data_IF_924750417127
#
_entry.id   IF_924750417127
#
_cell.length_a   1.000
_cell.length_b   1.000
_cell.length_c   1.000
_cell.angle_alpha   90.00
_cell.angle_beta   90.00
_cell.angle_gamma   90.00
#
_symmetry.space_group_name_H-M   'P 1'
#
loop_
_entity.id
_entity.type
_entity.pdbx_description
1 polymer ?
#
# COMPACT_ATOMS: atom_id res chain seq x y z
N UNK A 1 -12.06 -14.57 -34.42
CA UNK A 1 -12.09 -14.06 -33.17
C UNK A 1 -11.30 -12.54 -33.15
N UNK A 2 -11.55 -11.62 -32.22
CA UNK A 2 -11.08 -10.35 -32.50
C UNK A 2 -9.64 -10.69 -32.15
N UNK A 3 -8.69 -10.29 -33.08
CA UNK A 3 -7.30 -10.41 -32.15
C UNK A 3 -6.84 -9.65 -31.20
N UNK A 4 -7.86 -8.23 -30.78
CA UNK A 4 -8.03 -7.93 -29.46
C UNK A 4 -8.35 -9.23 -28.08
N UNK A 5 -8.98 -9.67 -28.29
CA UNK A 5 -9.41 -10.40 -27.61
C UNK A 5 -8.75 -11.49 -27.09
N UNK A 6 -7.49 -12.07 -28.05
CA UNK A 6 -6.54 -13.59 -28.35
C UNK A 6 -5.57 -12.04 -27.31
N UNK A 7 -5.04 -10.64 -27.67
CA UNK A 7 -4.21 -10.36 -26.80
C UNK A 7 -4.50 -10.12 -25.14
N UNK A 8 -5.78 -9.36 -24.93
CA UNK A 8 -6.30 -9.64 -23.49
C UNK A 8 -6.20 -10.60 -23.10
N UNK A 9 -6.65 -12.33 -23.52
CA UNK A 9 -6.35 -13.57 -22.65
C UNK A 9 -4.94 -13.49 -22.62
N UNK A 10 -4.08 -13.19 -23.41
CA UNK A 10 -2.39 -13.66 -22.93
C UNK A 10 -1.95 -12.85 -21.84
N UNK A 11 -2.56 -11.34 -22.13
CA UNK A 11 -2.37 -10.40 -20.79
C UNK A 11 -2.46 -10.75 -19.31
N UNK A 12 -3.98 -11.45 -19.42
CA UNK A 12 -4.57 -12.21 -18.60
C UNK A 12 -3.93 -13.45 -17.83
N UNK A 13 -3.36 -14.16 -18.54
CA UNK A 13 -2.61 -14.94 -18.41
C UNK A 13 -1.37 -14.84 -17.99
N UNK A 14 -0.13 -13.60 -18.05
CA UNK A 14 0.88 -13.00 -18.17
C UNK A 14 1.09 -13.34 -16.46
N UNK A 15 2.54 -14.08 -15.65
CA UNK A 15 2.69 -14.24 -14.88
C UNK A 15 3.07 -13.26 -13.64
N UNK A 16 2.51 -12.94 -12.55
CA UNK A 16 2.56 -11.97 -11.70
C UNK A 16 2.95 -12.54 -10.37
N UNK A 17 4.21 -12.12 -9.63
CA UNK A 17 5.07 -12.60 -8.86
C UNK A 17 5.18 -11.33 -7.72
N UNK A 18 4.99 -11.68 -6.80
CA UNK A 18 5.41 -10.43 -5.39
C UNK A 18 4.46 -8.79 -5.80
N UNK A 19 5.14 -8.21 -5.40
CA UNK A 19 4.65 -6.68 -5.96
C UNK A 19 5.32 -5.80 -7.22
N UNK A 20 5.81 -6.51 -8.33
CA UNK A 20 6.80 -6.39 -9.18
C UNK A 20 5.69 -5.67 -10.21
N UNK A 21 5.23 -5.08 -10.67
CA UNK A 21 4.64 -4.18 -11.80
C UNK A 21 5.15 -3.75 -12.63
N UNK A 22 6.74 -4.00 -12.85
CA UNK A 22 7.72 -3.87 -14.14
C UNK A 22 7.51 -4.22 -15.76
N UNK A 23 6.67 -5.29 -15.66
CA UNK A 23 6.05 -5.73 -17.09
C UNK A 23 4.87 -4.40 -17.30
N UNK A 24 5.00 -3.81 -16.65
CA UNK A 24 3.77 -2.49 -16.82
C UNK A 24 4.50 -1.08 -17.07
N UNK A 25 5.83 -1.21 -17.32
CA UNK A 25 6.82 -0.19 -17.15
C UNK A 25 6.16 0.47 -18.79
N UNK A 26 6.13 2.15 -18.33
CA UNK A 26 5.87 2.37 -19.99
C UNK A 26 4.58 2.73 -20.49
N UNK A 27 3.95 1.44 -19.66
CA UNK A 27 1.91 0.75 -20.43
C UNK A 27 1.36 1.55 -19.01
N UNK A 28 1.99 1.37 -17.59
CA UNK A 28 1.08 2.24 -16.38
C UNK A 28 1.93 3.39 -15.89
N UNK A 29 1.17 4.03 -15.86
CA UNK A 29 1.78 5.37 -15.37
C UNK A 29 0.99 6.16 -14.12
N UNK A 30 1.58 5.70 -13.03
CA UNK A 30 1.24 6.70 -11.74
C UNK A 30 1.40 8.10 -11.55
N UNK A 31 0.85 8.99 -11.04
CA UNK A 31 1.68 10.73 -10.67
C UNK A 31 1.79 10.14 -9.47
N UNK A 32 3.52 10.93 -9.14
CA UNK A 32 4.06 10.68 -7.69
C UNK A 32 3.28 11.83 -6.73
N UNK A 33 2.98 11.25 -5.58
CA UNK A 33 2.53 11.59 -4.55
C UNK A 33 3.65 13.00 -4.40
N UNK A 34 2.80 14.16 -3.75
CA UNK A 34 3.73 15.56 -3.06
C UNK A 34 4.68 15.04 -2.29
N UNK A 35 4.52 13.97 -1.60
CA UNK A 35 5.37 13.96 -0.34
C UNK A 35 6.63 13.07 -0.67
N UNK A 36 7.81 12.45 0.27
CA UNK A 36 8.49 11.72 0.52
C UNK A 36 8.82 10.95 1.81
N UNK A 37 7.64 9.73 1.70
CA UNK A 37 7.20 8.56 2.65
C UNK A 37 8.83 8.14 3.38
N UNK A 38 9.90 8.09 2.31
CA UNK A 38 10.99 7.66 2.70
C UNK A 38 11.96 8.48 3.42
N UNK A 39 12.18 9.49 2.68
CA UNK A 39 12.55 10.91 3.65
C UNK A 39 12.35 11.45 5.10
N UNK A 40 10.62 11.44 5.20
CA UNK A 40 9.77 11.84 6.27
C UNK A 40 10.78 10.35 7.27
N UNK A 41 10.07 9.11 6.80
CA UNK A 41 10.48 7.67 7.61
C UNK A 41 12.03 7.90 8.53
N UNK A 42 13.19 8.14 7.05
CA UNK A 42 14.31 8.36 7.61
C UNK A 42 14.65 9.48 8.70
N UNK A 43 13.99 10.74 8.63
CA UNK A 43 13.88 11.73 9.86
C UNK A 43 13.89 11.10 10.91
N UNK A 44 12.45 10.44 11.13
CA UNK A 44 12.07 10.25 12.66
C UNK A 44 13.44 8.63 12.75
N UNK A 45 13.46 7.83 11.73
CA UNK A 45 14.37 7.10 12.10
C UNK A 45 15.83 7.14 12.69
N UNK A 46 16.59 8.09 12.98
CA UNK A 46 17.78 9.11 13.46
C UNK A 46 17.45 9.39 14.65
N UNK A 47 16.14 9.78 14.74
CA UNK A 47 15.76 10.12 16.59
C UNK A 47 15.18 9.06 17.19
N UNK A 48 15.30 8.53 17.29
CA UNK A 48 15.09 6.98 17.51
C UNK A 48 15.85 5.60 18.33
N UNK A 49 15.36 5.28 19.07
CA UNK A 49 16.62 3.90 18.90
C UNK A 49 15.90 2.62 18.78
N UNK A 50 14.54 2.75 18.83
CA UNK A 50 13.73 1.23 18.38
C UNK A 50 12.48 1.44 16.94
N UNK A 51 12.68 0.72 16.29
CA UNK A 51 11.54 0.67 15.10
C UNK A 51 10.89 -0.53 14.81
N UNK A 52 9.46 -0.64 14.92
CA UNK A 52 8.49 -1.23 14.38
C UNK A 52 8.26 -1.14 12.85
N UNK A 53 8.43 -1.77 11.32
CA UNK A 53 7.85 -1.76 10.16
C UNK A 53 6.81 -2.88 10.19
N UNK A 54 5.89 -2.35 10.66
CA UNK A 54 4.64 -3.08 10.86
C UNK A 54 4.41 -4.05 8.42
N UNK A 55 3.59 -4.54 8.57
CA UNK A 55 3.67 -5.35 7.33
C UNK A 55 4.85 -4.95 6.52
N UNK A 56 6.04 -5.69 6.40
CA UNK A 56 7.40 -5.14 5.67
C UNK A 56 7.36 -5.93 4.03
N UNK A 57 6.16 -6.25 3.73
CA UNK A 57 6.35 -6.78 2.72
C UNK A 57 7.93 -8.02 2.69
N UNK A 58 8.43 -7.90 1.33
CA UNK A 58 9.55 -8.63 1.22
C UNK A 58 10.80 -8.18 1.74
N UNK A 59 10.90 -6.30 2.53
CA UNK A 59 11.63 -6.00 3.15
C UNK A 59 12.42 -5.01 2.36
N UNK A 60 12.20 -4.86 1.49
CA UNK A 60 12.53 -3.83 0.21
C UNK A 60 12.95 -2.41 0.52
N UNK A 61 11.72 -2.05 1.16
CA UNK A 61 11.65 -0.17 1.04
C UNK A 61 12.42 -0.22 3.00
N UNK A 62 12.13 -0.95 3.55
CA UNK A 62 12.84 -0.97 4.50
C UNK A 62 14.60 -1.32 4.54
N UNK A 63 14.90 -1.80 3.39
CA UNK A 63 16.12 -1.90 3.20
C UNK A 63 16.80 -0.84 2.44
N UNK A 64 16.49 -0.22 1.71
CA UNK A 64 16.27 1.04 1.05
C UNK A 64 16.25 2.40 2.05
N UNK A 65 16.16 2.37 3.56
CA UNK A 65 16.45 3.40 4.43
C UNK A 65 17.43 2.73 5.15
N UNK A 66 18.09 1.80 5.25
CA UNK A 66 18.73 1.28 6.29
C UNK A 66 20.17 2.15 6.30
N UNK A 67 20.53 3.03 5.79
CA UNK A 67 21.36 4.40 6.29
C UNK A 67 20.96 5.01 7.79
N UNK A 68 19.64 5.20 7.98
CA UNK A 68 19.19 5.81 8.71
C UNK A 68 18.43 4.61 9.89
N UNK A 69 18.44 3.49 9.67
CA UNK A 69 18.08 2.71 11.23
C UNK A 69 18.67 2.78 12.46
N UNK A 70 17.54 3.19 13.76
CA UNK A 70 18.11 2.96 14.38
C UNK A 70 18.77 1.80 15.35
N UNK A 71 19.20 1.59 16.51
CA UNK A 71 20.07 0.70 16.92
C UNK A 71 19.04 -0.80 16.78
N UNK A 72 17.65 -0.41 17.34
CA UNK A 72 17.28 -1.76 17.18
C UNK A 72 15.70 -1.90 16.03
N UNK A 73 15.74 -2.63 14.88
CA UNK A 73 15.07 -2.64 13.78
C UNK A 73 14.15 -4.56 14.12
N UNK A 74 12.71 -4.15 14.03
CA UNK A 74 11.77 -5.08 14.11
C UNK A 74 10.58 -4.81 12.93
N UNK A 75 10.60 -6.28 12.41
CA UNK A 75 9.42 -5.90 11.00
C UNK A 75 8.79 -7.08 11.34
N UNK A 76 7.32 -6.93 11.12
CA UNK A 76 6.13 -8.02 11.00
C UNK A 76 6.03 -8.20 9.60
N UNK A 77 5.37 -9.29 9.23
CA UNK A 77 5.04 -10.05 7.69
C UNK A 77 4.36 -11.12 8.14
N UNK A 78 2.77 -10.98 7.77
CA UNK A 78 1.91 -12.49 7.90
C UNK A 78 1.80 -13.42 6.79
N UNK A 79 1.85 -12.69 5.07
CA UNK A 79 2.02 -13.51 3.90
C UNK A 79 3.09 -14.38 3.92
N UNK A 80 3.40 -15.58 4.30
CA UNK A 80 3.87 -16.68 3.76
C UNK A 80 5.20 -16.55 3.25
N UNK A 81 4.78 -15.92 1.62
CA UNK A 81 6.18 -15.80 0.68
C UNK A 81 7.09 -14.37 0.96
N UNK A 82 6.52 -13.30 1.10
CA UNK A 82 6.91 -11.87 1.72
C UNK A 82 7.57 -12.45 3.20
N UNK A 83 7.33 -13.16 4.35
CA UNK A 83 8.22 -13.28 5.25
C UNK A 83 8.57 -14.08 4.61
N UNK A 84 9.29 -15.22 4.08
CA UNK A 84 10.68 -15.97 3.77
C UNK A 84 10.95 -14.85 3.08
N UNK A 85 11.04 -14.11 2.01
CA UNK A 85 11.99 -12.82 1.98
C UNK A 85 11.94 -12.01 2.12
N UNK A 86 11.53 -11.11 3.65
CA UNK A 86 11.64 -10.03 4.51
C UNK A 86 12.74 -11.21 5.57
N UNK A 87 12.81 -12.40 5.92
CA UNK A 87 13.36 -12.98 6.63
C UNK A 87 15.19 -13.22 5.43
N UNK A 88 15.21 -13.68 4.28
CA UNK A 88 16.14 -13.87 3.83
C UNK A 88 16.91 -12.44 3.82
N UNK A 89 16.73 -11.77 3.52
CA UNK A 89 16.90 -10.37 3.40
C UNK A 89 17.24 -9.42 4.25
N UNK A 90 16.27 -9.53 5.47
CA UNK A 90 16.23 -8.48 6.84
C UNK A 90 17.28 -9.57 7.94
N UNK A 91 17.24 -10.70 7.85
CA UNK A 91 18.27 -11.14 9.18
C UNK A 91 19.42 -11.23 9.22
N UNK A 92 20.40 -11.45 8.29
CA UNK A 92 21.31 -11.10 7.92
C UNK A 92 22.45 -10.07 8.82
N UNK A 93 21.33 -8.50 8.48
CA UNK A 93 21.30 -7.71 8.91
C UNK A 93 20.93 -6.88 10.75
N UNK A 94 20.80 -8.39 11.22
CA UNK A 94 20.29 -8.12 12.40
C UNK A 94 18.81 -7.55 13.20
N UNK A 95 17.95 -7.19 11.82
CA UNK A 95 16.36 -7.56 12.08
C UNK A 95 15.81 -8.12 12.36
N UNK A 96 14.77 -8.65 13.26
CA UNK A 96 13.95 -9.05 13.36
C UNK A 96 12.85 -9.55 12.71
N UNK A 97 12.92 -10.22 12.13
CA UNK A 97 11.44 -10.36 11.41
C UNK A 97 9.95 -11.75 11.67
N UNK A 98 9.18 -10.89 12.42
CA UNK A 98 7.98 -11.97 13.35
C UNK A 98 6.63 -12.25 12.42
N UNK A 99 6.54 -13.35 12.14
CA UNK A 99 4.89 -14.13 11.96
C UNK A 99 3.86 -13.36 12.59
N UNK A 100 3.88 -12.61 12.15
CA UNK A 100 2.53 -11.49 12.92
C UNK A 100 1.61 -10.86 11.90
N UNK A 101 0.48 -10.68 11.83
CA UNK A 101 -0.66 -10.32 11.36
C UNK A 101 -1.28 -8.68 12.22
N UNK A 102 -0.66 -8.25 12.22
CA UNK A 102 -0.85 -7.08 12.15
C UNK A 102 -2.12 -6.09 12.12
N UNK A 103 -3.03 -6.64 10.95
CA UNK A 103 -4.12 -6.21 10.52
C UNK A 103 -5.20 -6.53 11.93
N UNK A 104 -5.06 -7.70 12.53
CA UNK A 104 -5.88 -8.36 13.22
C UNK A 104 -5.93 -7.38 14.36
N UNK A 105 -7.84 -7.49 15.22
CA UNK A 105 -8.01 -7.16 16.16
C UNK A 105 -7.02 -7.61 17.29
N UNK A 106 -6.49 -8.41 17.37
CA UNK A 106 -5.43 -9.14 18.41
C UNK A 106 -4.31 -8.04 19.15
N UNK A 107 -4.11 -7.89 20.46
CA UNK A 107 -2.65 -7.78 20.78
C UNK A 107 -1.77 -8.12 19.91
N UNK A 108 -1.33 -7.14 19.37
CA UNK A 108 0.48 -7.15 18.98
C UNK A 108 1.18 -8.08 20.21
N UNK A 109 2.21 -8.66 19.79
CA UNK A 109 2.86 -9.25 20.63
C UNK A 109 4.74 -8.45 21.16
N UNK A 110 4.02 -7.21 21.29
CA UNK A 110 5.27 -5.88 21.70
C UNK A 110 4.59 -5.47 23.79
N UNK A 111 5.69 -5.13 24.73
CA UNK A 111 5.04 -4.04 25.54
C UNK A 111 4.78 -2.63 24.76
N UNK A 112 4.23 -2.40 26.13
CA UNK A 112 3.30 -1.04 26.29
C UNK A 112 5.02 -0.09 26.07
N UNK A 113 4.72 0.99 25.19
CA UNK A 113 5.83 1.59 24.61
C UNK A 113 7.57 1.35 24.12
N UNK A 114 7.35 0.13 23.81
CA UNK A 114 8.50 0.07 23.28
C UNK A 114 9.15 0.58 21.71
N UNK A 115 8.60 0.73 21.27
CA UNK A 115 9.32 1.77 19.85
C UNK A 115 8.67 2.80 19.91
N UNK A 116 9.93 4.14 19.72
CA UNK A 116 9.90 4.84 19.58
C UNK A 116 9.66 5.70 17.80
N UNK A 117 9.26 4.47 17.41
CA UNK A 117 9.09 4.97 15.45
C UNK A 117 8.28 3.66 15.16
N UNK A 118 6.72 3.66 15.09
CA UNK A 118 6.31 2.71 14.13
C UNK A 118 5.88 3.07 12.53
N UNK A 119 6.42 2.29 11.73
CA UNK A 119 6.15 2.74 10.25
C UNK A 119 4.78 1.82 9.55
N UNK A 120 4.42 2.24 8.82
CA UNK A 120 3.08 1.52 8.02
C UNK A 120 3.13 1.79 6.61
N UNK A 121 3.06 1.03 5.51
CA UNK A 121 2.76 1.39 4.50
C UNK A 121 1.59 0.35 3.65
N UNK A 122 0.76 0.72 3.16
CA UNK A 122 -0.47 -0.16 2.10
C UNK A 122 -0.86 -1.58 3.41
N UNK A 123 -1.09 -0.92 4.70
CA UNK A 123 -1.68 -2.40 5.05
C UNK A 123 -2.27 -1.67 6.49
N UNK A 124 -3.49 -2.47 7.15
CA UNK A 124 -4.11 -1.96 7.97
C UNK A 124 -3.32 -2.06 9.49
N UNK A 125 -4.15 -1.58 10.18
CA UNK A 125 -3.62 -1.04 11.78
C UNK A 125 -4.81 -0.69 12.50
N UNK A 126 -4.70 -1.02 14.01
CA UNK A 126 -5.29 -0.89 15.09
C UNK A 126 -4.88 0.03 16.14
N UNK A 127 -5.66 1.30 15.94
CA UNK A 127 -5.09 3.00 16.50
C UNK A 127 -5.10 2.51 17.98
N UNK A 128 -5.50 1.81 18.41
CA UNK A 128 -5.26 1.14 19.97
C UNK A 128 -4.61 0.54 20.33
N UNK A 129 -3.98 0.03 19.41
CA UNK A 129 -2.64 -0.73 19.52
C UNK A 129 -1.23 -0.09 19.57
N UNK A 130 -1.37 0.70 18.41
CA UNK A 130 -0.08 1.60 17.88
C UNK A 130 0.05 2.49 18.84
N UNK A 131 -1.02 3.44 19.27
CA UNK A 131 -0.98 3.92 20.67
C UNK A 131 -0.31 3.25 21.97
N UNK A 132 -0.67 1.95 21.65
CA UNK A 132 -0.14 1.34 23.42
C UNK A 132 1.71 1.27 22.98
N UNK A 133 2.00 0.44 22.00
CA UNK A 133 3.28 -0.15 21.56
C UNK A 133 4.37 1.19 21.49
N UNK A 134 3.56 2.51 20.92
CA UNK A 134 4.26 3.24 20.94
C UNK A 134 4.72 4.15 21.91
N UNK A 135 6.04 4.63 22.60
CA UNK A 135 6.94 5.28 23.56
C UNK A 135 6.51 6.47 23.57
N UNK A 136 6.24 7.03 25.01
CA UNK A 136 5.95 8.70 24.77
C UNK A 136 6.96 9.36 23.66
N UNK A 137 6.71 10.42 23.47
CA UNK A 137 7.01 10.97 21.92
C UNK A 137 7.06 10.59 20.71
N UNK A 138 6.95 9.06 21.05
CA UNK A 138 7.13 8.31 19.53
C UNK A 138 6.64 8.61 18.46
N UNK A 139 6.45 8.42 17.02
CA UNK A 139 5.92 8.77 16.09
C UNK A 139 5.16 7.03 15.70
N UNK A 140 4.04 7.48 15.02
CA UNK A 140 3.67 6.26 13.88
C UNK A 140 3.23 7.27 12.90
N UNK A 141 3.77 6.54 11.64
CA UNK A 141 3.95 7.00 9.96
C UNK A 141 3.11 6.18 9.33
N UNK A 142 2.22 6.77 8.69
CA UNK A 142 2.47 5.85 7.70
C UNK A 142 1.52 6.72 6.54
N UNK A 143 1.74 5.45 5.25
CA UNK A 143 1.02 5.77 3.99
C UNK A 143 0.02 5.37 3.16
N UNK A 144 -0.65 5.46 2.93
CA UNK A 144 -1.89 4.06 2.70
C UNK A 144 -2.85 4.56 1.18
N UNK A 145 -3.10 3.66 0.36
CA UNK A 145 -4.17 4.03 -0.91
C UNK A 145 -5.29 3.98 0.12
N UNK A 146 -6.25 5.14 -0.72
CA UNK A 146 -7.06 5.73 -0.32
C UNK A 146 -8.30 4.78 -0.46
N UNK A 147 -9.21 4.52 -0.24
CA UNK A 147 -10.75 3.86 -0.31
C UNK A 147 -11.36 3.80 -1.29
N UNK A 148 -11.05 5.09 -1.98
CA UNK A 148 -11.46 5.47 -3.28
C UNK A 148 -10.73 5.87 -4.45
N UNK A 149 -9.43 4.75 -4.14
CA UNK A 149 -8.36 5.22 -5.46
C UNK A 149 -9.05 3.86 -6.72
N UNK A 150 -8.99 4.73 -7.81
CA UNK A 150 -9.35 4.05 -8.97
C UNK A 150 -10.91 3.95 -8.92
N UNK A 151 -11.34 4.48 -8.46
CA UNK A 151 -13.28 4.47 -7.77
C UNK A 151 -13.67 4.62 -9.62
N UNK A 152 -13.45 5.85 -10.14
CA UNK A 152 -14.04 5.99 -11.65
C UNK A 152 -13.59 4.50 -12.38
N UNK A 153 -12.32 3.95 -12.35
CA UNK A 153 -12.38 2.06 -12.62
C UNK A 153 -13.09 1.42 -12.30
N UNK A 154 -12.96 1.31 -11.03
CA UNK A 154 -14.61 0.77 -10.25
C UNK A 154 -15.95 1.17 -11.30
N UNK A 155 -15.96 2.00 -11.00
CA UNK A 155 -17.41 2.64 -11.91
C UNK A 155 -17.50 1.79 -13.32
N UNK A 156 -16.79 1.83 -14.29
CA UNK A 156 -16.43 1.67 -15.44
C UNK A 156 -16.91 -0.38 -15.08
N UNK A 157 -16.49 -0.72 -14.00
CA UNK A 157 -17.10 -2.38 -13.99
C UNK A 157 -17.84 -2.30 -13.36
N UNK A 158 -19.14 -1.35 -12.89
CA UNK A 158 -20.05 -1.30 -11.99
C UNK A 158 -19.68 -2.02 -10.96
N UNK A 159 -18.78 -2.02 -9.78
CA UNK A 159 -18.20 -2.54 -8.54
C UNK A 159 -18.05 -1.41 -8.19
N UNK A 160 -18.35 -1.60 -6.41
CA UNK A 160 -18.27 -0.88 -5.22
C UNK A 160 -16.55 -0.73 -4.83
N UNK A 161 -16.17 0.39 -4.32
CA UNK A 161 -14.35 -0.17 -3.26
C UNK A 161 -15.01 -0.61 -2.05
N UNK A 162 -13.80 -1.70 -2.09
CA UNK A 162 -13.81 -2.59 -1.20
C UNK A 162 -13.62 -2.15 0.52
N UNK A 163 -12.79 -1.21 0.24
CA UNK A 163 -12.73 -0.67 1.86
C UNK A 163 -12.79 1.01 1.49
N UNK A 164 -14.47 1.69 1.30
CA UNK A 164 -14.61 2.79 1.51
C UNK A 164 -14.12 3.33 2.15
N UNK A 165 -13.89 3.44 3.87
CA UNK A 165 -13.69 3.90 4.80
C UNK A 165 -11.78 3.72 5.24
N UNK A 166 -11.52 3.66 3.79
CA UNK A 166 -9.81 3.32 4.25
C UNK A 166 -9.23 4.83 3.74
N UNK A 167 -9.84 5.72 4.42
CA UNK A 167 -9.34 7.22 4.24
C UNK A 167 -8.97 8.66 5.60
N UNK A 168 -8.37 9.29 5.54
CA UNK A 168 -7.76 10.24 6.45
C UNK A 168 -8.90 10.20 7.24
N UNK A 169 -10.40 11.17 7.36
CA UNK A 169 -11.39 11.28 7.82
C UNK A 169 -11.78 10.12 8.73
N UNK A 170 -11.62 8.86 8.67
CA UNK A 170 -12.17 7.83 9.65
C UNK A 170 -10.27 7.27 10.14
N UNK A 171 -9.55 7.55 9.51
CA UNK A 171 -8.52 6.75 10.89
C UNK A 171 -8.02 8.24 11.72
N UNK A 172 -8.19 9.27 11.32
CA UNK A 172 -7.39 10.58 11.49
C UNK A 172 -8.95 10.40 13.65
N UNK A 173 -9.74 10.38 13.57
CA UNK A 173 -10.53 10.41 15.04
C UNK A 173 -10.02 9.07 15.60
N UNK A 174 -9.50 8.12 15.03
CA UNK A 174 -9.56 6.72 15.63
C UNK A 174 -8.41 6.89 16.35
N UNK A 175 -7.19 7.37 15.51
CA UNK A 175 -5.80 7.76 16.02
C UNK A 175 -5.74 9.04 17.22
N UNK A 176 -6.74 9.87 17.39
CA UNK A 176 -6.94 10.99 18.04
C UNK A 176 -7.62 10.40 19.41
N UNK A 177 -8.86 9.40 19.59
CA UNK A 177 -8.80 8.96 20.61
C UNK A 177 -8.39 7.94 21.11
N UNK A 178 -7.41 7.23 20.47
CA UNK A 178 -6.47 6.49 21.37
C UNK A 178 -5.63 7.32 22.26
N UNK A 179 -5.51 8.79 21.62
CA UNK A 179 -4.58 9.42 22.42
C UNK A 179 -3.44 9.71 21.61
N UNK A 180 -3.21 9.64 20.46
CA UNK A 180 -2.23 10.32 19.85
C UNK A 180 -2.70 11.79 19.13
N UNK A 181 -1.37 12.91 19.14
CA UNK A 181 -1.73 14.34 18.57
C UNK A 181 -1.63 13.90 16.65
N UNK A 182 -2.13 14.50 15.68
CA UNK A 182 -1.80 14.01 14.79
C UNK A 182 -0.96 15.68 14.08
N UNK A 183 0.27 15.33 13.73
CA UNK A 183 1.27 15.93 13.46
C UNK A 183 1.17 16.67 12.30
N UNK A 184 0.89 15.52 11.06
CA UNK A 184 0.90 15.77 9.61
C UNK A 184 -0.32 14.97 9.02
N UNK A 185 -1.39 15.55 8.41
CA UNK A 185 -1.98 14.88 7.21
C UNK A 185 -2.45 15.33 6.17
N UNK A 186 -1.82 14.04 4.43
CA UNK A 186 -2.17 14.89 3.54
C UNK A 186 -2.95 13.90 3.07
N UNK A 187 -3.72 14.32 2.04
CA UNK A 187 -4.55 13.72 1.19
C UNK A 187 -4.08 14.24 -0.04
N UNK A 188 -4.14 13.07 -0.93
CA UNK A 188 -3.69 13.64 -2.90
C UNK A 188 -4.79 12.84 -3.57
N UNK A 189 -5.04 13.48 -4.55
CA UNK A 189 -5.40 13.15 -5.83
C UNK A 189 -4.66 13.62 -7.18
N UNK A 190 -4.04 12.03 -7.68
CA UNK A 190 -3.58 12.13 -9.12
C UNK A 190 -4.26 11.59 -9.94
N UNK A 191 -3.12 10.68 -11.13
CA UNK A 191 -4.08 10.24 -12.11
C UNK A 191 -3.25 8.52 -12.00
N UNK A 192 -3.58 7.52 -12.38
CA UNK A 192 -3.16 6.35 -12.77
C UNK A 192 -3.50 6.25 -14.46
N UNK A 193 -2.64 5.99 -15.37
CA UNK A 193 -2.80 6.19 -16.79
C UNK A 193 -2.70 4.66 -17.45
N UNK A 194 -3.29 4.32 -17.93
CA UNK A 194 -2.99 3.13 -18.95
C UNK A 194 -2.85 3.69 -20.42
N UNK A 195 -1.73 2.85 -20.83
CA UNK A 195 -1.49 3.39 -22.55
C UNK A 195 -2.48 2.45 -23.30
N UNK A 196 -2.58 1.00 -22.74
CA UNK A 196 -3.37 0.31 -23.59
C UNK A 196 -4.41 -0.32 -22.55
N UNK A 197 -5.28 -1.61 -22.92
CA UNK A 197 -6.26 -1.86 -22.44
C UNK A 197 -5.81 -3.57 -21.72
N UNK A 198 -4.67 -3.96 -22.24
CA UNK A 198 -3.45 -5.19 -22.15
C UNK A 198 -3.46 -4.78 -20.53
N UNK A 199 -2.62 -3.51 -20.52
CA UNK A 199 -2.01 -3.32 -19.47
C UNK A 199 -3.11 -3.00 -18.32
N UNK A 200 -4.01 -2.90 -18.59
CA UNK A 200 -5.35 -2.89 -17.51
C UNK A 200 -5.73 -4.47 -17.24
N UNK A 201 -6.24 -4.82 -18.31
CA UNK A 201 -6.29 -6.45 -18.06
C UNK A 201 -5.38 -7.28 -16.86
N UNK A 202 -3.97 -7.23 -17.49
CA UNK A 202 -2.59 -7.34 -16.49
C UNK A 202 -2.76 -6.89 -14.91
N UNK A 203 -3.30 -5.52 -15.00
CA UNK A 203 -3.55 -5.00 -13.82
C UNK A 203 -4.50 -5.30 -12.75
N UNK A 204 -5.53 -5.58 -13.56
CA UNK A 204 -6.66 -6.10 -12.63
C UNK A 204 -6.78 -7.62 -11.88
N UNK A 205 -5.85 -8.42 -12.91
CA UNK A 205 -5.26 -9.66 -12.60
C UNK A 205 -4.04 -9.97 -11.48
N UNK A 206 -3.84 -8.78 -11.34
CA UNK A 206 -2.59 -8.65 -10.70
C UNK A 206 -2.96 -8.03 -9.13
N UNK A 207 -4.35 -7.66 -9.44
CA UNK A 207 -5.02 -6.65 -8.41
C UNK A 207 -6.39 -6.91 -7.89
N UNK A 208 -6.46 -8.32 -8.00
CA UNK A 208 -7.78 -9.02 -7.84
C UNK A 208 -9.01 -8.72 -7.06
N UNK A 209 -8.64 -7.52 -6.03
CA UNK A 209 -9.87 -7.11 -5.24
C UNK A 209 -10.54 -5.56 -5.71
N UNK A 210 -9.49 -5.56 -6.97
CA UNK A 210 -9.97 -4.26 -7.50
C UNK A 210 -11.40 -4.46 -8.53
N UNK A 211 -11.65 -5.38 -8.95
CA UNK A 211 -12.46 -6.15 -9.49
C UNK A 211 -12.55 -7.97 -9.55
N UNK A 212 -13.78 -7.88 -8.43
CA UNK A 212 -13.91 -9.25 -7.79
C UNK A 212 -14.04 -10.16 -8.46
N UNK A 213 -13.40 -11.15 -9.24
CA UNK A 213 -14.18 -12.20 -10.01
C UNK A 213 -13.70 -11.88 -11.57
N UNK A 214 -12.86 -10.54 -11.74
CA UNK A 214 -12.57 -10.05 -13.12
C UNK A 214 -11.89 -11.40 -14.09
N UNK A 215 -12.48 -12.01 -15.47
CA UNK A 215 -11.54 -11.86 -16.65
C UNK A 215 -12.01 -11.26 -17.50
N UNK A 216 -11.19 -11.53 -18.89
CA UNK A 216 -11.62 -10.85 -20.06
C UNK A 216 -12.93 -11.77 -20.54
N UNK A 217 -13.12 -12.85 -20.35
CA UNK A 217 -14.24 -13.37 -21.09
C UNK A 217 -16.06 -12.72 -20.26
N UNK A 218 -15.67 -12.91 -18.92
CA UNK A 218 -16.80 -12.27 -18.47
C UNK A 218 -17.23 -10.62 -17.96
N UNK A 219 -16.21 -10.28 -18.59
CA UNK A 219 -16.17 -8.73 -18.51
C UNK A 219 -15.48 -7.84 -20.26
N UNK A 220 -16.15 -8.51 -21.30
CA UNK A 220 -15.65 -8.36 -22.74
C UNK A 220 -16.65 -7.16 -22.70
N UNK A 221 -17.48 -6.49 -22.41
CA UNK A 221 -18.50 -5.65 -23.10
C UNK A 221 -17.37 -4.69 -22.08
N UNK A 222 -17.34 -4.28 -21.33
CA UNK A 222 -16.39 -3.29 -20.07
C UNK A 222 -15.34 -2.98 -20.94
N UNK A 223 -14.79 -3.82 -21.69
CA UNK A 223 -13.22 -3.72 -22.09
C UNK A 223 -13.42 -3.31 -23.48
N UNK A 224 -14.30 -3.74 -24.35
CA UNK A 224 -14.91 -3.42 -25.35
C UNK A 224 -14.91 -1.85 -25.28
N UNK A 225 -15.41 -1.63 -23.92
CA UNK A 225 -16.17 0.06 -24.20
C UNK A 225 -14.74 1.12 -23.78
N UNK A 226 -13.88 0.54 -22.62
CA UNK A 226 -12.53 0.99 -22.47
C UNK A 226 -12.13 1.21 -23.62
N UNK A 227 -11.67 -0.05 -24.35
CA UNK A 227 -11.08 0.27 -25.72
C UNK A 227 -11.21 1.37 -26.68
N UNK A 228 -12.74 1.35 -27.16
CA UNK A 228 -13.40 2.68 -27.60
C UNK A 228 -13.22 3.73 -27.26
N UNK A 229 -12.97 4.04 -25.75
CA UNK A 229 -12.57 5.18 -24.35
C UNK A 229 -11.22 5.76 -24.90
N UNK A 230 -10.00 4.72 -25.03
CA UNK A 230 -8.80 4.81 -25.63
C UNK A 230 -8.63 5.46 -26.52
N UNK A 231 -8.92 4.84 -28.11
CA UNK A 231 -9.13 5.13 -28.99
C UNK A 231 -9.23 6.51 -29.49
N UNK A 232 -10.25 7.26 -28.63
CA UNK A 232 -11.05 8.36 -28.90
C UNK A 232 -10.16 9.35 -27.91
N UNK A 233 -9.33 9.25 -26.53
CA UNK A 233 -8.72 9.86 -25.89
C UNK A 233 -7.36 10.15 -25.67
N UNK A 234 -6.83 8.70 -26.26
CA UNK A 234 -4.98 8.20 -26.51
C UNK A 234 -4.47 7.33 -25.30
N UNK A 235 -5.14 7.58 -24.18
CA UNK A 235 -4.98 7.03 -22.90
C UNK A 235 -6.44 7.00 -22.25
N UNK A 236 -6.39 5.57 -21.32
CA UNK A 236 -7.49 5.36 -19.67
C UNK A 236 -6.22 6.10 -18.67
N UNK A 237 -7.38 7.65 -18.47
CA UNK A 237 -6.92 8.04 -17.36
C UNK A 237 -8.15 8.12 -15.83
N UNK A 238 -7.47 7.68 -14.87
CA UNK A 238 -8.37 7.21 -13.97
C UNK A 238 -7.62 8.10 -12.26
N UNK A 239 -8.50 8.37 -11.56
CA UNK A 239 -8.04 8.90 -10.18
C UNK A 239 -7.14 7.92 -9.34
N UNK A 240 -5.81 8.60 -9.06
CA UNK A 240 -4.80 7.99 -8.50
C UNK A 240 -5.40 8.16 -6.90
N UNK A 241 -5.58 7.91 -5.50
CA UNK A 241 -5.72 8.78 -4.54
C UNK A 241 -5.03 7.68 -3.35
N UNK A 242 -4.23 8.79 -2.73
CA UNK A 242 -3.40 7.70 -1.70
C UNK A 242 -3.26 9.24 -0.50
N UNK A 243 -2.80 8.97 0.62
CA UNK A 243 -2.90 9.54 2.11
C UNK A 243 -1.31 9.53 2.73
N UNK A 244 -1.12 10.10 3.76
CA UNK A 244 -0.22 9.88 4.85
C UNK A 244 -0.61 10.47 5.36
N UNK A 245 -0.24 9.91 7.56
CA UNK A 245 -0.94 10.31 8.34
C UNK A 245 0.77 10.22 9.17
N UNK A 246 1.02 11.39 10.09
CA UNK A 246 2.14 11.16 10.97
C UNK A 246 1.66 11.79 12.43
N UNK A 247 1.51 10.58 13.13
CA UNK A 247 0.93 10.91 14.75
C UNK A 247 1.71 10.42 15.81
N UNK A 248 1.66 11.04 16.62
CA UNK A 248 2.42 11.41 18.23
C UNK A 248 1.78 10.78 19.61
N UNK A 249 2.30 10.01 20.09
CA UNK A 249 2.13 9.89 21.48
C UNK A 249 2.84 11.13 22.36
N UNK A 250 2.00 11.84 23.03
CA UNK A 250 2.33 12.72 24.01
C UNK A 250 3.32 12.11 24.53
N UNK A 251 4.37 13.35 25.62
CA UNK A 251 5.74 12.74 26.39
C UNK A 251 4.44 12.48 27.79
#
# INVERSE_FOLDING_TARGET
MDDRFEFWKQEEQAPFAGWDFSYLDGRMLEEDVPWSYETRAQELMRQVTALLDMDTGGGERLLEMRSAWPDRVVATEAYPPNLKLARERLAPLEVTVLDVDVSNELAMPFADGEFGLILNRHSAFNSHEIARVLAPGGHFLTQQVHGLYAHDLLDAFGVAPLWPDAKPEFYLPLLQAAGLEIVMSEDWTGKLTFTDVGALVYYLKAVPWTVPGFSVATHLDQLLALQQRLEREGALVFAAKKYIIDARKPL
#
